data_IF_063618771517
#
_entry.id   IF_063618771517
#
_cell.length_a   1.000
_cell.length_b   1.000
_cell.length_c   1.000
_cell.angle_alpha   90.00
_cell.angle_beta   90.00
_cell.angle_gamma   90.00
#
_symmetry.space_group_name_H-M   'P 1'
#
loop_
_entity.id
_entity.type
_entity.pdbx_description
1 polymer ?
#
# COMPACT_ATOMS: atom_id res chain seq x y z
N UNK A 1 -15.20 1.10 -13.43
CA UNK A 1 -13.90 0.97 -12.56
C UNK A 1 -13.79 0.00 -11.72
N UNK A 2 -12.78 -0.72 -11.87
CA UNK A 2 -12.68 -2.15 -10.99
C UNK A 2 -12.18 -1.70 -8.92
N UNK A 3 -11.48 -0.25 -9.09
CA UNK A 3 -11.36 0.58 -8.16
C UNK A 3 -12.78 0.65 -7.27
N UNK A 4 -13.39 1.10 -8.16
CA UNK A 4 -14.90 2.20 -7.71
C UNK A 4 -15.98 0.60 -6.82
N UNK A 5 -15.88 0.02 -7.67
CA UNK A 5 -16.80 -1.35 -7.46
C UNK A 5 -15.94 -2.10 -5.98
N UNK A 6 -14.87 -1.83 -6.35
CA UNK A 6 -14.50 -2.60 -4.64
C UNK A 6 -14.51 -1.43 -3.28
N UNK A 7 -14.16 -0.40 -3.70
CA UNK A 7 -14.61 0.51 -2.71
C UNK A 7 -15.90 0.28 -2.14
N UNK A 8 -17.38 0.08 -3.03
CA UNK A 8 -18.52 0.25 -2.24
C UNK A 8 -18.90 -1.59 -1.77
N UNK A 9 -18.04 -2.48 -2.07
CA UNK A 9 -18.07 -3.46 -2.07
C UNK A 9 -17.79 -3.47 -0.29
N UNK A 10 -16.27 -2.89 -0.41
CA UNK A 10 -15.42 -2.62 1.26
C UNK A 10 -16.27 -2.02 2.13
N UNK A 11 -16.95 -0.65 1.57
CA UNK A 11 -18.18 -0.25 2.33
C UNK A 11 -19.12 -0.62 3.30
N UNK A 12 -19.70 -1.95 2.33
CA UNK A 12 -20.86 -2.37 2.80
C UNK A 12 -19.79 -3.66 3.88
N UNK A 13 -19.06 -4.38 3.50
CA UNK A 13 -18.38 -5.29 4.28
C UNK A 13 -18.08 -4.87 5.89
N UNK A 14 -18.00 -3.30 5.76
CA UNK A 14 -17.57 -2.79 7.48
C UNK A 14 -18.94 -2.07 7.19
N UNK A 15 -19.60 -1.63 7.27
CA UNK A 15 -21.17 -1.40 7.56
C UNK A 15 -22.19 -2.33 8.26
N UNK A 16 -21.91 -3.59 7.31
CA UNK A 16 -22.58 -4.50 7.78
C UNK A 16 -21.91 -5.64 8.97
N UNK A 17 -20.59 -5.46 9.43
CA UNK A 17 -20.35 -5.76 10.68
C UNK A 17 -20.28 -4.73 11.62
N UNK A 18 -20.99 -3.33 11.58
CA UNK A 18 -20.98 -2.03 12.63
C UNK A 18 -19.38 -1.69 12.77
N UNK A 19 -18.29 -1.57 12.24
CA UNK A 19 -16.85 -1.35 11.94
C UNK A 19 -16.50 0.00 12.46
N UNK A 20 -16.98 1.00 11.42
CA UNK A 20 -17.22 2.10 11.19
C UNK A 20 -16.58 3.24 12.49
N UNK A 21 -17.28 2.27 13.59
CA UNK A 21 -16.99 3.20 15.25
C UNK A 21 -15.54 3.14 15.14
N UNK A 22 -14.84 1.86 14.79
CA UNK A 22 -13.68 1.49 15.11
C UNK A 22 -12.74 2.24 14.43
N UNK A 23 -12.98 2.90 13.05
CA UNK A 23 -12.43 2.89 11.73
C UNK A 23 -11.25 5.11 12.15
N UNK A 24 -11.71 5.55 13.05
CA UNK A 24 -11.28 6.60 12.99
C UNK A 24 -9.57 6.67 12.23
N UNK A 25 -9.11 8.17 11.40
CA UNK A 25 -8.09 7.93 10.93
C UNK A 25 -6.79 7.73 11.27
N UNK A 26 -6.65 7.74 12.58
CA UNK A 26 -5.35 7.55 13.62
C UNK A 26 -5.60 5.61 13.62
N UNK A 27 -6.40 5.40 13.93
CA UNK A 27 -6.52 3.75 14.05
C UNK A 27 -6.43 2.86 12.52
N UNK A 28 -6.91 3.45 11.66
CA UNK A 28 -6.63 3.03 10.36
C UNK A 28 -5.58 3.64 9.76
N UNK A 29 -4.52 4.49 9.93
CA UNK A 29 -3.23 4.54 9.66
C UNK A 29 -2.65 3.61 10.45
N UNK A 30 -2.87 3.22 11.99
CA UNK A 30 -1.97 2.09 12.56
C UNK A 30 -2.11 0.87 12.08
N UNK A 31 -3.96 0.23 11.72
CA UNK A 31 -3.68 -0.88 10.88
C UNK A 31 -3.11 -0.82 9.81
N UNK A 32 -2.50 0.39 8.98
CA UNK A 32 -1.49 0.29 7.69
C UNK A 32 -0.23 0.13 8.12
N UNK A 33 -0.26 0.20 9.08
CA UNK A 33 1.47 0.34 9.60
C UNK A 33 1.77 -1.20 9.81
N UNK A 34 0.49 -1.99 10.72
CA UNK A 34 0.77 -3.02 11.25
C UNK A 34 0.80 -4.33 10.15
N UNK A 35 -0.47 -3.89 9.23
CA UNK A 35 -0.70 -5.07 7.91
C UNK A 35 1.05 -4.87 6.95
N UNK A 36 1.50 -3.32 7.05
CA UNK A 36 2.89 -3.77 6.22
C UNK A 36 4.06 -4.27 7.26
N UNK A 37 3.70 -3.96 7.61
CA UNK A 37 5.04 -4.74 8.98
C UNK A 37 4.86 -6.90 8.71
N UNK A 38 3.51 -6.80 8.09
CA UNK A 38 2.92 -8.60 8.43
C UNK A 38 3.45 -8.88 6.81
N UNK A 39 3.24 -8.03 5.67
CA UNK A 39 4.19 -8.10 4.62
C UNK A 39 5.74 -7.94 4.63
N UNK A 40 6.80 -6.90 5.40
CA UNK A 40 7.60 -7.08 5.88
C UNK A 40 8.27 -8.46 6.38
N UNK A 41 7.56 -9.14 7.26
CA UNK A 41 7.33 -10.24 7.50
C UNK A 41 7.80 -11.41 6.93
N UNK A 42 7.26 -11.71 5.87
CA UNK A 42 7.76 -12.69 4.58
C UNK A 42 8.70 -12.39 3.89
N UNK A 43 9.57 -11.23 4.22
CA UNK A 43 10.56 -11.39 3.33
C UNK A 43 11.73 -10.84 4.13
N UNK A 44 11.50 -10.55 5.44
CA UNK A 44 12.46 -9.79 6.48
C UNK A 44 13.77 -10.96 6.69
N UNK A 45 13.46 -12.27 6.50
CA UNK A 45 14.63 -12.94 6.55
C UNK A 45 15.27 -13.56 5.32
N UNK A 46 14.47 -13.22 3.89
CA UNK A 46 15.02 -13.36 2.73
C UNK A 46 15.91 -12.94 2.07
N UNK A 47 16.83 -13.40 1.82
CA UNK A 47 18.13 -12.68 1.26
C UNK A 47 17.89 -11.89 -0.24
N UNK A 48 18.02 -10.88 -0.20
CA UNK A 48 18.07 -10.06 -1.25
C UNK A 48 17.88 -10.07 -2.78
N UNK A 49 18.84 -11.11 -3.09
CA UNK A 49 19.24 -11.91 -4.12
C UNK A 49 18.26 -13.39 -4.30
N UNK A 50 17.66 -13.43 -3.35
CA UNK A 50 16.55 -14.77 -3.27
C UNK A 50 14.85 -14.01 -3.61
N UNK A 51 14.71 -12.66 -3.25
CA UNK A 51 13.66 -12.16 -3.40
C UNK A 51 12.43 -12.71 -4.43
N UNK A 52 13.06 -12.38 -5.62
CA UNK A 52 12.52 -12.32 -6.86
C UNK A 52 11.98 -14.07 -6.90
N UNK A 53 12.78 -15.04 -6.74
CA UNK A 53 12.54 -16.59 -6.69
C UNK A 53 11.55 -16.50 -5.75
N UNK A 54 12.04 -16.16 -4.25
CA UNK A 54 11.13 -16.80 -3.17
C UNK A 54 9.59 -16.18 -3.75
N UNK A 55 9.57 -14.88 -4.20
CA UNK A 55 7.89 -14.42 -4.35
C UNK A 55 7.20 -15.30 -5.37
N UNK A 56 7.93 -16.36 -6.19
CA UNK A 56 7.50 -16.89 -7.15
C UNK A 56 6.90 -18.01 -6.96
N UNK A 57 7.22 -18.75 -5.67
CA UNK A 57 7.45 -19.79 -5.09
C UNK A 57 5.92 -19.97 -4.67
N UNK A 58 5.11 -21.18 -5.15
CA UNK A 58 3.54 -20.84 -5.17
C UNK A 58 2.82 -20.63 -3.27
N UNK A 59 3.37 -21.36 -2.44
CA UNK A 59 3.04 -21.01 -1.15
C UNK A 59 3.13 -19.64 -0.74
N UNK A 60 4.42 -19.37 -0.99
CA UNK A 60 4.86 -17.75 -0.34
C UNK A 60 4.40 -17.04 -1.31
N UNK A 61 4.21 -16.72 -2.60
CA UNK A 61 3.19 -16.08 -3.59
C UNK A 61 1.88 -15.65 -3.00
N UNK A 62 1.09 -17.23 -2.11
CA UNK A 62 -0.08 -16.83 -1.93
C UNK A 62 -0.27 -16.20 -0.63
N UNK A 63 0.91 -16.13 0.01
CA UNK A 63 0.72 -15.29 1.46
C UNK A 63 1.29 -13.90 1.71
N UNK A 64 2.42 -13.82 0.46
CA UNK A 64 2.56 -12.06 0.18
C UNK A 64 1.25 -11.59 -0.72
N UNK A 65 0.80 -12.46 -1.87
CA UNK A 65 -0.29 -11.64 -2.24
C UNK A 65 -1.37 -11.36 -1.10
N UNK A 66 -1.91 -12.07 -0.44
CA UNK A 66 -2.80 -11.93 0.89
C UNK A 66 -2.51 -11.01 2.29
N UNK A 67 -1.02 -10.68 2.08
CA UNK A 67 -0.54 -9.29 3.08
C UNK A 67 -0.57 -8.27 2.16
N UNK A 68 -0.54 -8.32 0.76
CA UNK A 68 -0.50 -7.18 -0.41
C UNK A 68 -2.28 -6.78 0.13
N UNK A 69 -3.03 -7.57 -0.20
CA UNK A 69 -4.70 -7.57 0.15
C UNK A 69 -4.89 -6.55 1.03
N UNK A 70 -4.33 -7.02 2.65
CA UNK A 70 -4.42 -6.20 3.74
C UNK A 70 -3.83 -5.08 3.69
N UNK A 71 -2.83 -4.55 2.64
CA UNK A 71 -1.85 -3.47 3.28
C UNK A 71 -3.19 -2.95 2.03
N UNK A 72 -3.53 -3.00 0.84
CA UNK A 72 -4.52 -2.13 0.41
C UNK A 72 -5.85 -1.95 0.64
N UNK A 73 -6.22 -2.64 1.60
CA UNK A 73 -7.83 -2.89 2.04
C UNK A 73 -7.36 -1.63 3.20
N UNK A 74 -6.14 -1.81 4.33
CA UNK A 74 -5.99 -1.01 5.08
C UNK A 74 -5.93 0.47 4.43
N UNK A 75 -5.21 0.92 3.17
CA UNK A 75 -4.86 2.24 2.37
C UNK A 75 -6.57 2.22 1.84
N UNK A 76 -7.18 1.91 1.07
CA UNK A 76 -8.26 2.66 0.84
C UNK A 76 -9.43 2.93 1.85
N UNK A 77 -9.88 1.95 3.06
CA UNK A 77 -10.03 2.67 4.14
C UNK A 77 -9.92 3.76 4.80
N UNK A 78 -8.82 4.14 4.43
CA UNK A 78 -8.18 4.96 5.01
C UNK A 78 -8.21 7.05 4.34
N UNK A 79 -8.21 6.26 2.81
CA UNK A 79 -8.46 7.68 2.03
C UNK A 79 -9.99 7.32 2.29
N UNK A 80 -10.78 6.56 1.93
CA UNK A 80 -12.16 6.76 2.46
C UNK A 80 -12.78 7.55 3.43
N UNK A 81 -12.18 7.26 4.10
CA UNK A 81 -12.40 8.00 5.93
C UNK A 81 -11.96 9.06 5.85
N UNK A 82 -10.89 9.45 5.09
CA UNK A 82 -10.67 11.17 5.13
C UNK A 82 -11.35 11.98 3.84
N UNK A 83 -11.34 10.90 2.88
CA UNK A 83 -12.21 11.88 1.54
C UNK A 83 -11.37 12.31 0.66
N UNK A 84 -9.94 11.48 1.02
CA UNK A 84 -8.84 11.59 -0.19
C UNK A 84 -9.10 10.43 -1.07
N UNK A 85 -8.76 11.03 -2.80
CA UNK A 85 -8.69 10.30 -3.37
C UNK A 85 -7.18 9.88 -3.60
N UNK A 86 -7.68 8.53 -3.84
CA UNK A 86 -5.77 7.92 -3.66
C UNK A 86 -5.47 7.65 -4.66
N UNK A 87 -6.06 7.68 -6.15
CA UNK A 87 -5.56 7.84 -7.29
C UNK A 87 -4.91 9.58 -7.56
N UNK A 88 -5.66 10.09 -7.55
CA UNK A 88 -5.37 11.89 -7.49
C UNK A 88 -4.52 12.06 -6.80
N UNK A 89 -4.05 11.48 -5.18
CA UNK A 89 -2.39 11.70 -4.67
C UNK A 89 -1.49 11.00 -5.07
N UNK A 90 -1.98 9.79 -5.48
CA UNK A 90 -0.46 9.41 -6.16
C UNK A 90 0.03 9.74 -7.32
N UNK A 91 -0.94 10.50 -8.62
CA UNK A 91 -0.78 10.83 -9.68
C UNK A 91 0.19 12.11 -9.08
N UNK A 92 -0.26 13.29 -7.89
CA UNK A 92 0.03 14.28 -7.44
C UNK A 92 1.67 13.81 -7.15
N UNK A 93 1.70 13.17 -6.27
CA UNK A 93 3.26 12.79 -5.43
C UNK A 93 3.65 12.60 -6.82
N UNK A 94 3.62 11.56 -7.79
CA UNK A 94 4.39 11.36 -8.74
C UNK A 94 4.97 12.28 -9.83
N UNK A 95 4.16 13.14 -9.91
CA UNK A 95 4.23 14.59 -10.57
C UNK A 95 5.73 15.16 -9.53
N UNK A 96 5.08 15.06 -8.10
CA UNK A 96 6.27 15.92 -7.85
C UNK A 96 7.77 15.60 -7.84
N UNK A 97 7.24 13.82 -7.63
CA UNK A 97 8.69 13.06 -7.76
C UNK A 97 9.49 13.49 -9.02
N UNK A 98 8.72 13.68 -10.29
CA UNK A 98 9.46 13.39 -11.28
C UNK A 98 10.00 14.74 -11.42
N UNK A 99 9.70 15.92 -10.39
CA UNK A 99 10.59 17.49 -10.41
C UNK A 99 12.04 17.14 -9.46
N UNK A 100 11.60 16.07 -8.10
CA UNK A 100 12.30 16.21 -7.36
C UNK A 100 13.70 14.93 -7.75
N UNK A 101 13.39 14.27 -8.48
CA UNK A 101 14.04 13.39 -8.99
C UNK A 101 14.77 13.28 -10.68
N UNK A 102 15.65 14.77 -11.29
CA UNK A 102 15.18 14.38 -12.63
C UNK A 102 16.24 13.71 -13.19
N UNK A 103 15.82 13.12 -14.68
CA UNK A 103 16.55 12.14 -14.96
C UNK A 103 17.73 12.23 -14.82
N UNK A 104 18.24 13.27 -15.41
CA UNK A 104 19.78 13.63 -15.29
C UNK A 104 20.78 12.95 -14.00
N UNK A 105 20.07 13.73 -12.70
CA UNK A 105 20.37 13.10 -11.33
C UNK A 105 20.39 11.84 -10.62
N UNK A 106 19.25 11.26 -11.19
CA UNK A 106 18.78 10.09 -10.26
C UNK A 106 18.86 8.63 -11.21
N UNK A 107 19.40 8.63 -12.62
CA UNK A 107 19.34 7.79 -13.33
C UNK A 107 20.49 6.74 -12.29
N UNK A 108 20.30 5.75 -12.02
CA UNK A 108 21.40 4.96 -11.60
C UNK A 108 21.22 5.17 -10.31
N UNK A 109 20.99 5.99 -9.66
CA UNK A 109 21.07 6.08 -8.17
C UNK A 109 19.79 6.21 -7.47
N UNK A 110 20.18 5.74 -6.15
CA UNK A 110 18.99 5.38 -5.53
C UNK A 110 18.89 6.67 -4.36
N UNK A 111 19.64 7.46 -3.87
CA UNK A 111 20.25 8.16 -3.46
C UNK A 111 18.91 9.60 -3.55
N UNK A 112 18.71 10.65 -2.45
CA UNK A 112 17.23 11.24 -3.05
C UNK A 112 18.76 12.83 -3.48
N UNK A 113 18.38 13.64 -4.67
CA UNK A 113 19.20 14.36 -5.40
C UNK A 113 19.28 15.55 -4.12
N UNK A 114 20.64 16.11 -4.26
CA UNK A 114 20.47 17.58 -3.34
C UNK A 114 19.76 18.45 -3.52
N UNK A 115 18.92 19.28 -2.75
CA UNK A 115 18.40 20.59 -2.76
C UNK A 115 16.59 20.64 -3.24
#
# INVERSE_FOLDING_TARGET
MEYRALLEELRDFVKEREWEQFHDPKNLAMLLASEAGELLAEYRWIPNDRADAFSREPEARQRIANEIGDVGLALLLLCDRTGIDFVAAMRDKLEENRRRYPIELSRGRAARPAG
#
